data_IF_216414524893
#
_entry.id   IF_216414524893
#
_cell.length_a   1.000
_cell.length_b   1.000
_cell.length_c   1.000
_cell.angle_alpha   90.00
_cell.angle_beta   90.00
_cell.angle_gamma   90.00
#
_symmetry.space_group_name_H-M   'P 1'
#
loop_
_entity.id
_entity.type
_entity.pdbx_description
1 polymer ?
#
# COMPACT_ATOMS: atom_id res chain seq x y z
N UNK A 1 41.24 13.87 -1.89
CA UNK A 1 40.18 13.64 -2.29
C UNK A 1 39.15 13.92 -1.34
N UNK A 2 38.55 15.21 -1.06
CA UNK A 2 38.02 15.92 0.25
C UNK A 2 36.84 15.02 0.71
N UNK A 3 36.91 14.91 2.20
CA UNK A 3 35.46 14.27 2.65
C UNK A 3 34.07 15.53 2.29
N UNK A 4 34.42 16.31 2.29
CA UNK A 4 33.28 17.06 1.82
C UNK A 4 32.29 16.60 0.40
N UNK A 5 33.38 16.30 -0.66
CA UNK A 5 32.72 15.69 -1.92
C UNK A 5 32.10 14.53 -2.12
N UNK A 6 32.98 13.53 -1.18
CA UNK A 6 32.12 12.19 -0.77
C UNK A 6 30.87 12.52 0.02
N UNK A 7 30.71 13.21 0.89
CA UNK A 7 29.28 13.73 1.75
C UNK A 7 28.47 14.29 0.50
N UNK A 8 28.95 15.20 -0.05
CA UNK A 8 27.87 15.95 -0.81
C UNK A 8 27.70 14.44 -2.66
N UNK A 9 28.34 13.90 -2.53
CA UNK A 9 27.93 12.73 -3.73
C UNK A 9 27.17 11.97 -3.27
N UNK A 10 27.09 11.72 -1.82
CA UNK A 10 26.33 10.43 -1.05
C UNK A 10 24.62 11.30 -0.94
N UNK A 11 24.64 12.18 -0.46
CA UNK A 11 23.72 13.33 -0.35
C UNK A 11 22.84 13.54 -1.85
N UNK A 12 24.05 13.54 -3.11
CA UNK A 12 23.46 13.97 -4.39
C UNK A 12 22.54 12.69 -4.47
N UNK A 13 23.51 11.40 -4.20
CA UNK A 13 22.57 10.23 -4.94
C UNK A 13 21.23 10.02 -3.88
N UNK A 14 21.11 10.15 -2.51
CA UNK A 14 20.11 10.15 -1.44
C UNK A 14 18.31 11.06 -2.41
N UNK A 15 19.28 12.05 -2.79
CA UNK A 15 18.09 13.10 -3.83
C UNK A 15 17.59 12.73 -4.75
N UNK A 16 18.36 11.90 -5.69
CA UNK A 16 17.91 11.15 -6.96
C UNK A 16 17.65 9.60 -7.13
N UNK A 17 17.86 8.90 -6.04
CA UNK A 17 17.07 7.44 -5.82
C UNK A 17 15.53 7.45 -6.88
N UNK A 18 15.40 6.51 -8.03
CA UNK A 18 13.56 6.21 -8.16
C UNK A 18 13.26 5.72 -7.09
N UNK A 19 11.60 5.72 -6.75
CA UNK A 19 11.25 5.26 -5.65
C UNK A 19 11.02 3.72 -5.79
N UNK A 20 11.31 2.88 -6.75
CA UNK A 20 11.75 1.72 -6.69
C UNK A 20 13.09 1.37 -6.37
N UNK A 21 14.19 2.24 -6.18
CA UNK A 21 15.12 1.57 -5.51
C UNK A 21 15.29 2.36 -4.07
N UNK A 22 14.43 3.17 -3.68
CA UNK A 22 14.10 3.66 -2.29
C UNK A 22 13.30 2.05 -1.52
N UNK A 23 12.14 2.00 -2.41
CA UNK A 23 11.65 0.32 -2.21
C UNK A 23 12.65 -0.44 -1.19
N UNK A 24 13.27 -0.95 -2.63
CA UNK A 24 14.38 -1.95 -2.45
C UNK A 24 15.60 -2.00 -1.06
N UNK A 25 16.07 -0.55 -1.26
CA UNK A 25 16.61 -0.01 -0.39
C UNK A 25 16.25 -0.37 1.34
N UNK A 26 15.02 0.27 1.54
CA UNK A 26 14.45 0.29 2.86
C UNK A 26 14.32 -1.73 2.93
N UNK A 27 13.46 -2.11 1.93
CA UNK A 27 13.28 -3.65 2.11
C UNK A 27 14.61 -4.34 2.47
N UNK A 28 15.75 -4.09 2.04
CA UNK A 28 17.24 -4.68 2.15
C UNK A 28 17.47 -4.28 3.53
N UNK A 29 17.48 -2.93 4.25
CA UNK A 29 18.56 -2.99 5.07
C UNK A 29 17.28 -2.98 6.22
N UNK A 30 15.98 -2.98 6.38
CA UNK A 30 15.26 -3.08 7.34
C UNK A 30 15.05 -4.42 8.29
N UNK A 31 15.48 -4.85 9.70
CA UNK A 31 15.01 -6.00 10.37
C UNK A 31 13.80 -6.17 9.89
N UNK A 32 13.81 -7.69 9.03
CA UNK A 32 12.35 -7.92 8.65
C UNK A 32 11.79 -9.02 10.27
N UNK A 33 11.84 -8.63 11.36
CA UNK A 33 11.17 -8.53 12.43
C UNK A 33 10.10 -7.80 12.83
N UNK A 34 10.57 -6.91 12.14
CA UNK A 34 9.60 -5.01 12.77
C UNK A 34 8.51 -5.46 11.22
N UNK A 35 7.59 -4.08 11.54
CA UNK A 35 6.76 -4.03 10.52
C UNK A 35 7.27 -2.53 9.69
N UNK A 36 7.42 -2.63 8.98
CA UNK A 36 8.06 -1.24 7.61
C UNK A 36 6.52 -1.07 6.81
N UNK A 37 6.92 0.36 7.04
CA UNK A 37 5.64 1.08 6.12
C UNK A 37 6.81 1.78 5.10
N UNK A 38 6.18 1.60 3.69
CA UNK A 38 6.60 2.26 2.79
C UNK A 38 5.77 3.29 2.05
N UNK A 39 5.79 3.79 1.81
CA UNK A 39 5.27 5.10 1.10
C UNK A 39 5.57 5.86 -0.31
N UNK A 40 5.12 6.65 -1.13
CA UNK A 40 5.57 7.37 -2.69
C UNK A 40 5.42 8.71 -2.01
N UNK A 41 6.43 9.39 -2.42
CA UNK A 41 5.97 11.23 -1.45
C UNK A 41 4.39 11.52 -2.61
N UNK A 42 3.60 12.20 -1.99
CA UNK A 42 2.68 12.92 -1.95
C UNK A 42 2.65 14.04 -2.89
N UNK A 43 1.62 13.59 -3.98
CA UNK A 43 1.72 14.89 -4.95
C UNK A 43 0.50 16.09 -4.80
N UNK A 44 0.42 17.51 -4.95
CA UNK A 44 -0.06 18.47 -4.18
C UNK A 44 -1.41 18.41 -4.79
N UNK A 45 -2.23 17.89 -5.84
CA UNK A 45 -3.43 17.41 -6.40
C UNK A 45 -4.51 16.58 -4.70
N UNK A 46 -3.18 15.57 -4.60
CA UNK A 46 -3.86 14.96 -3.61
C UNK A 46 -4.29 15.41 -2.31
N UNK A 47 -3.46 16.93 -2.49
CA UNK A 47 -3.79 17.31 -0.81
C UNK A 47 -4.83 18.85 -1.15
N UNK A 48 -5.04 18.71 -2.06
CA UNK A 48 -6.17 20.16 -2.49
C UNK A 48 -7.20 19.67 -3.23
N UNK A 49 -7.15 18.27 -3.86
CA UNK A 49 -8.74 17.72 -4.36
C UNK A 49 -9.13 16.48 -3.62
N UNK A 50 -10.60 16.72 -3.16
CA UNK A 50 -10.96 15.32 -2.70
C UNK A 50 -10.91 14.21 -3.90
N UNK A 51 -9.96 12.55 -3.08
CA UNK A 51 -9.23 11.42 -3.52
C UNK A 51 -10.19 10.52 -3.35
N UNK A 52 -10.16 9.54 -4.02
CA UNK A 52 -10.83 8.10 -3.95
C UNK A 52 -9.32 7.57 -3.73
N UNK A 53 -9.82 6.42 -2.53
CA UNK A 53 -8.86 5.53 -2.18
C UNK A 53 -9.04 4.09 -2.34
N UNK A 54 -7.92 3.12 -2.68
CA UNK A 54 -8.52 1.75 -3.11
C UNK A 54 -7.57 1.24 -1.88
N UNK A 55 -7.91 -0.31 -0.99
CA UNK A 55 -6.75 -1.31 -0.47
C UNK A 55 -7.47 -2.29 -0.85
N UNK A 56 -6.18 -3.44 -0.38
CA UNK A 56 -5.77 -4.21 -1.21
C UNK A 56 -4.84 -5.36 0.02
N UNK A 57 -4.76 -6.56 0.04
CA UNK A 57 -3.50 -7.00 0.53
C UNK A 57 -2.71 -8.40 -0.04
N UNK A 58 -1.49 -8.62 0.20
CA UNK A 58 -0.99 -9.33 -0.40
C UNK A 58 -0.34 -10.11 0.66
N UNK A 59 -0.19 -12.10 0.58
CA UNK A 59 0.16 -12.79 1.22
C UNK A 59 -0.37 -13.24 2.72
N UNK A 60 -1.95 -12.91 2.43
CA UNK A 60 -2.93 -13.46 3.82
C UNK A 60 -2.72 -15.19 4.10
N UNK A 61 -2.41 -15.99 3.16
CA UNK A 61 -2.23 -17.47 3.10
C UNK A 61 -1.53 -18.39 3.24
N UNK A 62 -0.42 -18.04 2.42
CA UNK A 62 0.99 -18.67 2.62
C UNK A 62 1.65 -18.60 4.96
N UNK A 63 1.63 -19.46 5.07
CA UNK A 63 2.21 -20.21 6.01
C UNK A 63 4.07 -19.26 6.74
N UNK A 64 4.75 -18.54 5.78
CA UNK A 64 5.59 -18.01 5.77
C UNK A 64 5.52 -16.98 4.80
N UNK A 65 7.00 -15.71 5.24
CA UNK A 65 6.57 -14.64 4.45
C UNK A 65 5.90 -13.74 5.04
N UNK A 66 5.59 -12.35 4.61
CA UNK A 66 5.46 -11.40 5.46
C UNK A 66 3.83 -11.13 4.67
N UNK A 67 2.95 -10.41 5.51
CA UNK A 67 1.40 -9.70 4.69
C UNK A 67 1.58 -8.45 4.72
N UNK A 68 1.33 -8.49 3.54
CA UNK A 68 1.63 -6.94 2.72
C UNK A 68 0.19 -6.42 2.75
N UNK A 69 -0.15 -4.78 3.35
CA UNK A 69 -1.13 -4.16 2.86
C UNK A 69 -0.84 -2.99 2.27
N UNK A 70 -1.47 -2.30 0.62
CA UNK A 70 -1.52 -1.40 0.11
C UNK A 70 -2.69 -0.56 0.07
N UNK A 71 -2.55 0.77 -0.01
CA UNK A 71 -3.18 1.93 -0.72
C UNK A 71 -2.73 2.47 -1.67
N UNK A 72 -3.88 2.86 -2.33
CA UNK A 72 -3.28 3.59 -3.46
C UNK A 72 -4.51 4.92 -4.06
N UNK A 73 -3.99 5.81 -4.27
CA UNK A 73 -4.96 6.91 -3.80
C UNK A 73 -4.72 8.29 -5.47
N UNK A 74 -5.51 8.96 -5.39
CA UNK A 74 -5.12 10.15 -6.21
C UNK A 74 -6.88 10.92 -6.48
N UNK A 75 -7.08 11.78 -7.03
CA UNK A 75 -8.25 12.83 -7.21
C UNK A 75 -8.86 11.96 -8.00
N UNK A 76 -10.51 12.55 -7.82
CA UNK A 76 -11.38 11.77 -8.18
C UNK A 76 -11.97 12.07 -9.21
N UNK A 77 -11.31 13.12 -9.70
CA UNK A 77 -11.42 13.78 -11.25
C UNK A 77 -10.33 12.80 -12.15
N UNK A 78 -9.36 12.18 -11.62
CA UNK A 78 -8.55 11.45 -12.34
C UNK A 78 -9.26 10.31 -12.82
N UNK A 79 -10.25 9.93 -11.96
CA UNK A 79 -11.26 8.33 -12.18
C UNK A 79 -10.83 7.92 -13.65
N UNK A 80 -11.45 8.74 -14.23
CA UNK A 80 -11.53 8.08 -15.83
C UNK A 80 -9.91 7.61 -16.70
N UNK A 81 -9.15 9.01 -16.64
CA UNK A 81 -7.70 8.96 -16.88
C UNK A 81 -7.17 7.54 -16.22
N UNK A 82 -7.42 7.05 -14.93
CA UNK A 82 -7.14 6.02 -13.97
C UNK A 82 -7.41 4.58 -14.62
N UNK A 83 -8.47 4.70 -14.94
CA UNK A 83 -9.18 3.38 -15.64
C UNK A 83 -8.46 2.85 -16.96
N UNK A 84 -7.55 4.16 -18.11
CA UNK A 84 -7.15 3.94 -18.90
C UNK A 84 -6.20 3.38 -19.07
N UNK A 85 -5.45 3.72 -17.69
CA UNK A 85 -3.84 2.97 -17.43
C UNK A 85 -3.94 1.17 -17.45
N UNK A 86 -5.11 0.69 -17.40
CA UNK A 86 -5.44 -0.65 -17.40
C UNK A 86 -4.80 -1.56 -16.32
N UNK A 87 -5.15 -0.83 -14.86
CA UNK A 87 -5.34 -1.88 -14.09
C UNK A 87 -6.09 -2.85 -13.83
N UNK A 88 -6.98 -3.33 -14.53
CA UNK A 88 -8.36 -4.20 -14.43
C UNK A 88 -8.28 -5.43 -14.01
N UNK A 89 -7.05 -5.82 -14.28
CA UNK A 89 -7.30 -7.38 -14.34
C UNK A 89 -5.51 -8.19 -13.65
N UNK A 90 -5.65 -7.93 -12.02
CA UNK A 90 -3.93 -8.37 -11.86
C UNK A 90 -4.11 -9.58 -11.37
N UNK A 91 -5.17 -10.73 -11.32
CA UNK A 91 -5.34 -11.81 -10.82
C UNK A 91 -4.72 -12.98 -11.98
N UNK A 92 -4.09 -12.43 -13.29
CA UNK A 92 -3.87 -13.24 -14.19
C UNK A 92 -2.18 -12.52 -14.52
N UNK A 93 -2.06 -12.15 -13.90
CA UNK A 93 -0.58 -11.12 -14.20
C UNK A 93 0.72 -11.70 -13.97
N UNK A 94 1.52 -12.38 -14.38
CA UNK A 94 3.12 -12.37 -14.53
C UNK A 94 3.73 -11.70 -13.35
N UNK A 95 4.54 -11.91 -12.76
CA UNK A 95 5.48 -11.05 -11.58
C UNK A 95 6.36 -10.40 -12.61
N UNK A 96 6.71 -9.90 -14.20
CA UNK A 96 7.05 -8.84 -14.34
C UNK A 96 5.63 -7.60 -15.37
N UNK A 97 4.43 -8.17 -15.39
CA UNK A 97 3.56 -7.22 -15.97
C UNK A 97 2.89 -7.04 -14.26
N UNK A 98 3.15 -7.03 -13.32
CA UNK A 98 3.18 -6.04 -12.14
C UNK A 98 3.95 -5.44 -11.65
N UNK A 99 5.62 -6.12 -12.00
CA UNK A 99 6.24 -4.71 -11.78
C UNK A 99 6.36 -3.81 -12.75
N UNK A 100 6.00 -3.82 -14.10
CA UNK A 100 6.00 -2.99 -15.14
C UNK A 100 4.64 -2.00 -14.75
N UNK A 101 3.24 -2.04 -14.29
CA UNK A 101 2.13 -1.92 -13.85
C UNK A 101 2.59 -0.83 -12.73
N UNK A 102 3.50 -1.37 -11.51
CA UNK A 102 3.91 -0.70 -10.15
C UNK A 102 4.62 0.41 -11.05
N UNK A 103 5.84 0.13 -11.94
CA UNK A 103 6.89 1.34 -12.75
C UNK A 103 5.98 2.52 -12.93
N UNK A 104 4.77 1.94 -13.91
CA UNK A 104 3.68 3.18 -13.97
C UNK A 104 3.07 3.99 -13.38
N UNK A 105 2.76 3.17 -11.82
CA UNK A 105 1.84 4.08 -10.72
C UNK A 105 3.51 4.73 -10.56
N UNK A 106 4.72 4.57 -10.19
CA UNK A 106 5.26 5.20 -9.36
C UNK A 106 5.78 6.36 -10.92
N UNK A 107 5.86 6.72 -12.21
CA UNK A 107 6.05 7.27 -13.03
C UNK A 107 4.80 8.51 -12.87
N UNK A 108 3.84 8.04 -12.59
CA UNK A 108 2.03 8.78 -12.27
C UNK A 108 2.01 9.53 -10.86
N UNK A 109 3.45 9.70 -10.69
CA UNK A 109 3.49 9.99 -8.88
C UNK A 109 3.26 11.43 -8.64
N UNK A 110 3.02 12.61 -9.78
CA UNK A 110 2.21 13.72 -10.06
C UNK A 110 1.00 13.55 -9.69
N UNK A 111 0.28 12.34 -9.88
CA UNK A 111 -1.51 12.17 -9.59
C UNK A 111 -1.80 10.60 -8.82
N UNK A 112 -0.48 10.52 -8.42
CA UNK A 112 -0.55 9.09 -7.62
C UNK A 112 0.27 9.36 -6.26
N UNK A 113 -0.83 8.64 -5.33
CA UNK A 113 0.33 8.76 -3.73
C UNK A 113 -0.66 7.19 -3.54
N UNK A 114 0.40 6.19 -3.48
CA UNK A 114 0.38 5.31 -2.57
C UNK A 114 1.39 4.95 -1.15
N UNK A 115 0.68 4.06 -0.57
CA UNK A 115 1.70 3.49 1.17
C UNK A 115 1.07 2.17 0.89
N UNK A 116 2.42 1.25 1.85
CA UNK A 116 2.20 -0.14 2.00
C UNK A 116 2.88 -0.40 3.17
N UNK A 117 2.40 -1.39 4.35
CA UNK A 117 2.44 -1.74 5.55
C UNK A 117 2.71 -2.87 5.27
N UNK A 118 4.09 -3.86 5.52
CA UNK A 118 4.42 -4.96 5.05
C UNK A 118 4.66 -5.59 7.17
N UNK A 119 3.76 -6.27 7.40
CA UNK A 119 3.71 -6.85 8.23
C UNK A 119 4.39 -8.30 8.56
N UNK A 120 5.42 -8.03 9.78
CA UNK A 120 6.45 -9.12 9.53
C UNK A 120 5.80 -10.74 10.80
N UNK A 121 6.47 -11.19 9.82
CA UNK A 121 5.82 -12.72 10.32
C UNK A 121 5.66 -12.88 12.12
N UNK A 122 6.76 -12.04 12.50
CA UNK A 122 6.81 -12.56 13.89
C UNK A 122 5.63 -11.55 14.59
N UNK A 123 5.18 -10.30 14.30
CA UNK A 123 4.46 -9.08 14.65
C UNK A 123 3.12 -10.09 14.28
N UNK A 124 2.74 -10.86 13.39
CA UNK A 124 1.45 -11.57 12.88
C UNK A 124 1.22 -12.58 13.96
N UNK A 125 2.40 -13.33 14.44
CA UNK A 125 2.74 -14.58 15.21
C UNK A 125 2.49 -14.08 16.93
N UNK A 126 3.11 -12.99 17.16
CA UNK A 126 3.12 -12.70 18.29
C UNK A 126 1.37 -12.15 18.78
N UNK A 127 1.17 -11.17 17.50
CA UNK A 127 0.06 -10.61 17.88
C UNK A 127 -1.57 -11.79 18.19
N UNK A 128 -1.27 -12.64 17.33
CA UNK A 128 -2.44 -13.85 17.09
C UNK A 128 -1.65 -14.30 18.29
N UNK A 129 -1.22 -14.93 18.66
CA UNK A 129 -0.81 -15.72 20.01
C UNK A 129 -0.86 -15.32 21.60
N UNK A 130 -1.45 -14.08 20.93
CA UNK A 130 -1.36 -12.58 22.33
C UNK A 130 -2.75 -13.66 23.51
N UNK A 131 -2.25 -13.30 24.76
CA UNK A 131 -3.15 -13.72 25.86
C UNK A 131 -4.89 -13.52 25.46
N UNK A 132 -5.33 -12.34 25.24
CA UNK A 132 -6.30 -11.77 24.83
C UNK A 132 -6.67 -12.17 23.27
N UNK A 133 -7.55 -12.57 22.24
CA UNK A 133 -7.83 -13.47 21.28
C UNK A 133 -7.81 -12.24 20.48
N UNK A 134 -7.51 -12.11 19.07
CA UNK A 134 -6.61 -11.27 18.54
C UNK A 134 -6.29 -12.23 17.08
N UNK A 135 -7.28 -12.04 16.15
CA UNK A 135 -7.79 -12.78 14.87
C UNK A 135 -6.77 -12.53 13.91
N UNK A 136 -6.86 -13.01 12.89
CA UNK A 136 -6.05 -12.23 11.28
C UNK A 136 -6.84 -11.04 11.00
N UNK A 137 -8.15 -11.62 11.07
CA UNK A 137 -9.24 -10.19 10.65
C UNK A 137 -9.07 -9.03 11.17
N UNK A 138 -8.87 -9.23 12.69
CA UNK A 138 -9.01 -8.16 13.31
C UNK A 138 -7.84 -7.22 13.11
N UNK A 139 -6.34 -8.19 12.97
CA UNK A 139 -5.53 -7.49 12.84
C UNK A 139 -5.19 -6.58 11.28
N UNK A 140 -5.80 -7.33 10.25
CA UNK A 140 -6.09 -6.81 8.94
C UNK A 140 -6.73 -5.71 8.82
N UNK A 141 -8.18 -5.52 9.86
CA UNK A 141 -8.91 -4.46 9.30
C UNK A 141 -7.95 -3.24 10.33
N UNK A 142 -7.30 -3.40 11.60
CA UNK A 142 -6.70 -2.48 12.34
C UNK A 142 -5.41 -1.81 11.53
N UNK A 143 -5.29 -2.81 10.27
CA UNK A 143 -3.62 -2.83 9.17
C UNK A 143 -4.14 -1.43 8.38
N UNK A 144 -5.53 -2.12 7.83
CA UNK A 144 -6.06 -1.08 6.63
C UNK A 144 -6.56 0.70 7.19
N UNK A 145 -7.37 0.27 8.01
CA UNK A 145 -7.49 1.66 9.20
C UNK A 145 -6.07 1.79 9.62
N UNK A 146 -4.69 1.67 9.96
CA UNK A 146 -3.96 2.60 10.17
C UNK A 146 -3.53 2.96 8.88
N UNK A 147 -3.53 2.20 7.77
CA UNK A 147 -3.04 2.88 6.53
C UNK A 147 -3.86 4.35 5.80
N UNK A 148 -5.44 3.91 6.46
CA UNK A 148 -6.03 4.89 5.74
C UNK A 148 -5.71 6.43 6.42
N UNK A 149 -5.57 6.03 8.13
CA UNK A 149 -5.15 7.17 8.79
C UNK A 149 -4.07 8.20 8.71
N UNK A 150 -3.06 6.87 8.38
CA UNK A 150 -1.65 7.80 7.48
C UNK A 150 -1.67 8.38 6.65
N UNK A 151 -2.50 7.96 5.42
CA UNK A 151 -2.66 8.94 4.65
C UNK A 151 -3.61 10.28 4.89
N UNK A 152 -4.21 10.25 5.93
CA UNK A 152 -4.82 11.59 5.80
C UNK A 152 -3.48 12.55 6.87
N UNK A 153 -3.22 11.78 7.67
CA UNK A 153 -2.18 12.31 8.55
C UNK A 153 -0.79 13.17 7.64
N UNK A 154 -0.77 12.46 6.40
CA UNK A 154 0.42 12.94 5.45
C UNK A 154 -0.14 14.37 4.76
N UNK A 155 -1.69 14.43 4.83
CA UNK A 155 -2.72 15.44 4.47
C UNK A 155 -3.13 15.12 2.96
N UNK A 156 -3.37 13.74 2.75
CA UNK A 156 -4.40 13.22 1.46
C UNK A 156 -5.76 13.60 1.85
N UNK A 157 -6.00 14.10 1.26
CA UNK A 157 -7.84 14.87 1.04
C UNK A 157 -9.06 13.85 0.68
N UNK A 158 -8.71 12.56 1.47
CA UNK A 158 -9.62 11.10 1.05
C UNK A 158 -11.46 11.49 1.57
N UNK A 159 -11.64 11.78 0.48
CA UNK A 159 -13.49 11.75 0.56
C UNK A 159 -13.89 10.29 0.01
N UNK A 160 -13.33 8.97 -0.50
CA UNK A 160 -14.10 8.19 -0.81
C UNK A 160 -12.62 6.91 -0.44
N UNK A 161 -13.56 5.63 0.08
CA UNK A 161 -12.17 4.40 0.49
C UNK A 161 -12.86 3.02 -0.32
N UNK A 162 -12.68 2.53 -0.95
CA UNK A 162 -13.12 1.04 -1.69
C UNK A 162 -12.09 0.23 -1.38
N UNK A 163 -12.39 -0.96 -0.50
CA UNK A 163 -11.66 -2.01 0.26
C UNK A 163 -12.26 -3.54 -0.44
N UNK A 164 -11.31 -4.07 -0.80
CA UNK A 164 -11.89 -5.60 -1.23
C UNK A 164 -11.81 -6.55 -0.06
N UNK A 165 -12.81 -7.49 0.38
CA UNK A 165 -13.00 -8.58 1.43
C UNK A 165 -13.03 -9.71 0.96
N UNK A 166 -12.55 -10.43 1.65
CA UNK A 166 -13.24 -12.35 1.65
C UNK A 166 -14.19 -12.42 2.62
N UNK A 167 -14.30 -11.22 3.58
CA UNK A 167 -15.60 -11.75 4.45
C UNK A 167 -17.13 -11.26 3.97
N UNK A 168 -17.73 -10.94 4.98
CA UNK A 168 -18.93 -10.15 5.12
C UNK A 168 -18.62 -8.71 5.14
N UNK A 169 -18.84 -8.20 3.73
CA UNK A 169 -18.48 -6.55 3.63
C UNK A 169 -19.59 -5.90 4.31
N UNK A 170 -20.67 -6.37 4.92
CA UNK A 170 -21.87 -5.01 6.18
C UNK A 170 -21.06 -4.96 6.40
N UNK A 171 -20.34 -5.81 7.61
CA UNK A 171 -20.02 -5.35 8.88
C UNK A 171 -18.58 -4.97 8.97
N UNK A 172 -17.66 -5.17 8.06
CA UNK A 172 -16.61 -4.56 7.95
C UNK A 172 -16.65 -3.17 7.48
N UNK A 173 -17.45 -2.62 6.62
CA UNK A 173 -18.14 -1.42 5.61
C UNK A 173 -18.75 -0.32 7.17
N UNK A 174 -19.23 -1.16 8.14
CA UNK A 174 -20.03 -0.60 9.50
C UNK A 174 -18.80 -0.01 10.19
N UNK A 175 -17.92 -0.89 10.12
CA UNK A 175 -16.50 -0.21 11.30
C UNK A 175 -15.63 0.60 10.70
N UNK A 176 -15.53 0.63 9.57
CA UNK A 176 -14.88 1.54 8.91
C UNK A 176 -15.72 2.73 8.85
N UNK A 177 -17.06 2.77 8.68
CA UNK A 177 -17.80 4.36 8.68
C UNK A 177 -17.96 4.84 10.33
N UNK A 178 -17.87 3.88 11.40
CA UNK A 178 -17.96 4.03 12.24
C UNK A 178 -16.13 4.70 12.94
N UNK A 179 -15.33 4.41 12.02
CA UNK A 179 -14.09 5.36 12.12
C UNK A 179 -14.11 6.72 11.77
N UNK A 180 -13.88 6.53 10.09
CA UNK A 180 -14.28 7.24 9.74
C UNK A 180 -15.66 8.33 8.72
N UNK A 181 -16.76 8.20 9.74
CA UNK A 181 -18.10 9.21 9.42
C UNK A 181 -18.05 10.02 8.09
N UNK A 182 -17.00 11.18 8.07
CA UNK A 182 -17.19 11.76 6.72
C UNK A 182 -16.52 11.46 5.65
N UNK A 183 -15.81 10.33 5.30
CA UNK A 183 -15.66 9.42 4.28
C UNK A 183 -16.64 8.77 3.76
N UNK A 184 -16.48 8.62 2.38
CA UNK A 184 -17.69 7.89 1.48
C UNK A 184 -17.11 6.40 1.24
N UNK A 185 -17.33 4.90 2.36
CA UNK A 185 -16.61 4.04 1.99
C UNK A 185 -17.67 2.81 1.33
N UNK A 186 -17.05 2.67 0.21
CA UNK A 186 -17.58 1.27 0.22
C UNK A 186 -16.72 -0.23 0.17
N UNK A 187 -17.15 -1.20 0.38
CA UNK A 187 -16.53 -2.48 1.01
C UNK A 187 -17.10 -3.26 -0.12
N UNK A 188 -16.42 -4.15 -0.72
CA UNK A 188 -16.71 -5.09 -1.81
C UNK A 188 -16.34 -6.39 -1.92
N UNK A 189 -16.16 -7.55 -2.50
CA UNK A 189 -16.22 -8.51 -2.99
C UNK A 189 -15.37 -8.54 -4.36
N UNK A 190 -14.26 -8.63 -4.43
CA UNK A 190 -13.35 -8.89 -5.85
C UNK A 190 -13.58 -7.30 -6.42
N UNK A 191 -13.19 -6.41 -5.17
CA UNK A 191 -13.12 -5.24 -5.44
C UNK A 191 -11.98 -4.71 -6.32
N UNK A 192 -10.98 -5.30 -6.44
CA UNK A 192 -9.98 -4.84 -7.24
C UNK A 192 -10.10 -5.38 -8.87
N UNK A 193 -11.39 -6.06 -9.12
CA UNK A 193 -11.90 -6.48 -10.34
C UNK A 193 -13.27 -4.93 -10.96
N UNK A 194 -13.11 -4.21 -9.93
CA UNK A 194 -14.37 -3.32 -9.76
C UNK A 194 -14.02 -2.22 -10.00
N UNK A 195 -13.27 -1.18 -9.09
CA UNK A 195 -12.03 -0.31 -8.64
C UNK A 195 -10.90 -0.38 -9.82
N UNK A 196 -10.64 0.12 -10.48
CA UNK A 196 -9.27 0.13 -11.00
C UNK A 196 -8.47 0.77 -9.98
N UNK A 197 -9.01 1.68 -8.64
CA UNK A 197 -7.88 2.20 -7.39
C UNK A 197 -7.55 1.08 -6.76
N UNK A 198 -8.49 0.01 -6.26
CA UNK A 198 -8.33 -0.85 -5.77
C UNK A 198 -7.19 -1.89 -6.03
N UNK A 199 -7.66 -2.45 -7.72
CA UNK A 199 -6.45 -2.84 -8.46
C UNK A 199 -4.80 -2.34 -8.33
N UNK A 200 -4.58 -1.23 -8.47
CA UNK A 200 -3.30 -0.53 -8.35
C UNK A 200 -3.13 -0.76 -6.31
N UNK A 201 -4.04 -0.69 -5.75
CA UNK A 201 -3.31 -0.92 -4.57
C UNK A 201 -2.95 -2.35 -4.10
N UNK A 202 -3.68 -3.23 -4.94
CA UNK A 202 -3.14 -4.87 -4.74
C UNK A 202 -2.04 -4.83 -5.25
N UNK A 203 -1.50 -4.15 -6.85
CA UNK A 203 -0.21 -4.21 -7.57
C UNK A 203 1.14 -3.86 -6.47
N UNK A 204 0.56 -2.69 -5.80
CA UNK A 204 1.90 -1.81 -4.57
C UNK A 204 1.82 -3.14 -3.69
N UNK A 205 0.81 -4.21 -3.16
CA UNK A 205 1.20 -4.94 -2.17
C UNK A 205 1.81 -6.12 -2.61
N UNK A 206 1.55 -6.56 -3.86
CA UNK A 206 2.00 -7.79 -4.22
C UNK A 206 3.21 -7.79 -4.93
N UNK A 207 3.41 -6.92 -5.44
CA UNK A 207 4.86 -6.36 -5.91
C UNK A 207 6.18 -6.27 -4.59
N UNK A 208 5.56 -5.68 -3.81
CA UNK A 208 6.71 -5.19 -2.66
C UNK A 208 6.23 -6.73 -1.58
N UNK A 209 5.12 -7.53 -1.63
CA UNK A 209 5.53 -8.77 -0.96
C UNK A 209 6.33 -9.72 -1.92
N UNK A 210 6.59 -9.65 -2.60
CA UNK A 210 7.19 -10.83 -3.91
C UNK A 210 8.75 -10.24 -3.51
N UNK A 211 9.15 -8.84 -3.43
CA UNK A 211 10.73 -8.05 -2.87
C UNK A 211 10.99 -8.43 -1.78
N UNK A 212 10.09 -8.12 -0.77
CA UNK A 212 10.24 -8.49 0.58
C UNK A 212 10.91 -10.40 0.74
N UNK A 213 10.20 -10.70 0.04
CA UNK A 213 10.21 -12.18 0.26
C UNK A 213 11.86 -12.66 -0.61
N UNK A 214 11.95 -12.29 -1.70
CA UNK A 214 13.30 -12.33 -2.34
C UNK A 214 14.43 -11.87 -1.55
N UNK A 215 14.15 -10.83 -1.03
CA UNK A 215 15.26 -9.97 -0.16
C UNK A 215 15.48 -10.46 1.42
N UNK A 216 14.49 -11.23 1.86
CA UNK A 216 14.46 -12.03 3.16
C UNK A 216 16.04 -12.36 3.82
N UNK A 217 15.65 -11.61 4.74
CA UNK A 217 17.27 -11.76 5.72
C UNK A 217 17.17 -12.75 6.92
N UNK A 218 18.01 -13.99 7.19
CA UNK A 218 17.54 -14.93 7.91
C UNK A 218 18.80 -14.65 9.66
#
# INVERSE_FOLDING_TARGET
MDIKEEVECKLEKEVNMDIKEEVEFKLEKEDNMKNLILESPLPDCVKSEPCWLGIDEAGRGPVLGPMVYGICFSPISMKEKFGEMGFADSKTLTEDQRESIFDKINEANDMIGWMVEVLSPTFISTSMLRRTKYNLNALSHDCAIRLVALAIERGANIAEVYVDTVGDPTKYQEKLKGIFPSIDITVAKKADSLYPIVSAASICAKVTRDKAVKKWKF
#
